data_IF_308944042156
#
_entry.id   IF_308944042156
#
_cell.length_a   1.000
_cell.length_b   1.000
_cell.length_c   1.000
_cell.angle_alpha   90.00
_cell.angle_beta   90.00
_cell.angle_gamma   90.00
#
_symmetry.space_group_name_H-M   'P 1'
#
loop_
_entity.id
_entity.type
_entity.pdbx_description
1 polymer ?
#
# COMPACT_ATOMS: atom_id res chain seq x y z
N UNK A 1 1.70 7.42 13.91
CA UNK A 1 0.77 7.24 13.35
C UNK A 1 -0.75 7.94 14.17
N UNK A 2 -1.19 8.60 13.03
CA UNK A 2 -2.41 9.08 13.65
C UNK A 2 -3.69 8.38 13.06
N UNK A 3 -5.03 8.36 14.32
CA UNK A 3 -6.23 7.80 13.64
C UNK A 3 -7.39 8.42 14.68
N UNK A 4 -8.06 9.15 14.21
CA UNK A 4 -9.26 9.62 15.01
C UNK A 4 -8.60 10.90 16.07
N UNK A 5 -7.89 11.29 15.48
CA UNK A 5 -7.00 12.49 16.50
C UNK A 5 -6.79 11.60 17.74
N UNK A 6 -6.32 10.81 17.66
CA UNK A 6 -5.38 10.10 18.67
C UNK A 6 -4.52 9.29 17.92
N UNK A 7 -2.80 9.43 18.63
CA UNK A 7 -1.88 9.33 18.60
C UNK A 7 -1.12 7.75 18.90
N UNK A 8 -0.71 7.28 18.17
CA UNK A 8 -0.40 5.54 17.89
C UNK A 8 1.12 5.18 17.19
N UNK A 9 1.93 4.44 18.18
CA UNK A 9 3.33 4.05 17.82
C UNK A 9 2.86 2.86 16.99
N UNK A 10 3.36 2.15 15.99
CA UNK A 10 3.44 0.99 15.34
C UNK A 10 4.52 0.00 15.54
N UNK A 11 3.87 -0.73 15.94
CA UNK A 11 5.20 -2.01 16.43
C UNK A 11 5.84 -2.49 15.39
N UNK A 12 4.31 -3.20 14.58
CA UNK A 12 4.67 -4.04 13.42
C UNK A 12 3.54 -4.19 12.78
N UNK A 13 3.84 -4.35 11.32
CA UNK A 13 2.81 -4.99 10.29
C UNK A 13 2.66 -6.03 9.85
N UNK A 14 1.41 -7.10 9.71
CA UNK A 14 1.69 -7.83 8.94
C UNK A 14 0.35 -7.67 7.74
N UNK A 15 0.75 -8.96 6.55
CA UNK A 15 -0.10 -8.44 5.64
C UNK A 15 -0.33 -10.09 4.72
N UNK A 16 -1.43 -10.39 4.45
CA UNK A 16 -1.80 -11.50 3.89
C UNK A 16 -3.30 -11.37 2.99
N UNK A 17 -3.08 -12.40 2.06
CA UNK A 17 -4.22 -12.27 0.59
C UNK A 17 -5.28 -12.91 1.47
N UNK A 18 -6.35 -12.76 1.25
CA UNK A 18 -7.97 -13.17 1.66
C UNK A 18 -7.96 -14.84 0.55
N UNK A 19 -7.78 -15.76 1.19
CA UNK A 19 -8.55 -16.98 0.14
C UNK A 19 -9.82 -16.95 0.24
N UNK A 20 -10.05 -17.54 -0.80
CA UNK A 20 -11.71 -17.92 -0.98
C UNK A 20 -12.60 -18.56 0.27
N UNK A 21 -11.59 -19.81 0.97
CA UNK A 21 -12.27 -20.50 2.37
C UNK A 21 -12.73 -19.44 3.00
N UNK A 22 -12.07 -18.52 3.26
CA UNK A 22 -12.61 -17.35 4.19
C UNK A 22 -13.85 -16.45 4.19
N UNK A 23 -13.98 -16.71 2.45
CA UNK A 23 -15.45 -15.57 2.37
C UNK A 23 -17.07 -16.56 2.97
N UNK A 24 -17.89 -15.79 3.60
CA UNK A 24 -19.28 -16.50 4.02
C UNK A 24 -19.61 -17.18 2.69
N UNK A 25 -20.10 -18.11 3.12
CA UNK A 25 -21.04 -19.21 2.36
C UNK A 25 -22.11 -18.46 1.32
N UNK A 26 -22.81 -17.65 2.46
CA UNK A 26 -24.07 -16.67 1.78
C UNK A 26 -23.91 -15.55 0.78
N UNK A 27 -22.34 -14.91 0.55
CA UNK A 27 -21.97 -14.42 -0.24
C UNK A 27 -20.83 -14.56 -1.03
N UNK A 28 -20.54 -16.17 -0.84
CA UNK A 28 -19.13 -16.60 -1.59
C UNK A 28 -19.24 -16.30 -3.02
N UNK A 29 -17.97 -15.52 -3.43
CA UNK A 29 -18.20 -15.44 -4.55
C UNK A 29 -16.78 -16.13 -5.57
N UNK A 30 -16.07 -17.00 -4.73
CA UNK A 30 -15.32 -18.14 -5.08
C UNK A 30 -15.99 -19.49 -5.08
N UNK A 31 -14.86 -20.44 -5.00
CA UNK A 31 -15.73 -22.08 -5.30
C UNK A 31 -14.93 -22.78 -3.88
N UNK A 32 -14.66 -21.96 -3.02
CA UNK A 32 -14.31 -22.55 -1.59
C UNK A 32 -15.78 -22.73 -0.51
N UNK A 33 -15.61 -23.30 0.40
CA UNK A 33 -16.68 -23.58 1.66
C UNK A 33 -17.12 -22.58 2.61
N UNK A 34 -16.58 -21.42 2.85
CA UNK A 34 -16.46 -20.18 3.27
C UNK A 34 -16.01 -20.85 5.17
N UNK A 35 -14.55 -21.02 5.54
CA UNK A 35 -13.99 -21.39 6.51
C UNK A 35 -14.33 -20.06 7.28
N UNK A 36 -15.04 -20.27 8.44
CA UNK A 36 -15.04 -19.04 9.65
C UNK A 36 -13.55 -18.62 9.63
N UNK A 37 -12.69 -19.60 10.06
CA UNK A 37 -11.08 -19.51 10.48
C UNK A 37 -10.10 -18.74 9.69
N UNK A 38 -9.64 -17.70 9.71
CA UNK A 38 -8.79 -16.96 8.80
C UNK A 38 -7.45 -17.48 8.92
N UNK A 39 -6.82 -18.44 7.86
CA UNK A 39 -5.24 -18.53 7.83
C UNK A 39 -4.58 -17.00 8.12
N UNK A 40 -3.38 -16.79 8.60
CA UNK A 40 -2.42 -15.56 8.94
C UNK A 40 -1.37 -15.85 8.60
N UNK A 41 -0.33 -17.27 9.03
CA UNK A 41 0.77 -17.65 8.93
C UNK A 41 1.26 -18.94 9.06
N UNK A 42 2.37 -19.41 9.71
CA UNK A 42 2.78 -20.56 10.44
C UNK A 42 2.72 -19.82 11.87
N UNK A 43 2.34 -20.61 12.88
CA UNK A 43 1.81 -20.60 13.67
C UNK A 43 3.10 -19.50 14.79
N UNK A 44 4.13 -19.78 14.66
CA UNK A 44 4.79 -19.08 15.48
C UNK A 44 4.88 -17.66 15.10
N UNK A 45 5.20 -17.26 14.02
CA UNK A 45 5.28 -15.44 13.05
C UNK A 45 3.49 -15.19 13.78
N UNK A 46 2.75 -15.66 13.79
CA UNK A 46 1.26 -15.72 14.39
C UNK A 46 1.19 -15.18 15.73
N UNK A 47 1.98 -16.00 16.91
CA UNK A 47 1.97 -15.52 18.50
C UNK A 47 3.40 -14.61 18.10
N UNK A 48 3.94 -14.57 17.85
CA UNK A 48 5.13 -13.47 17.82
C UNK A 48 4.31 -12.37 17.42
N UNK A 49 3.45 -12.43 16.68
CA UNK A 49 3.16 -10.95 15.98
C UNK A 49 2.28 -10.79 17.20
N UNK A 50 0.75 -11.41 17.60
CA UNK A 50 -0.60 -11.02 18.66
C UNK A 50 0.13 -11.33 19.84
N UNK A 51 1.61 -12.17 20.47
CA UNK A 51 1.68 -12.03 21.64
C UNK A 51 2.08 -13.34 22.29
N UNK A 52 0.90 -14.64 22.43
CA UNK A 52 1.17 -15.87 23.07
C UNK A 52 0.43 -16.96 21.80
N UNK A 53 0.60 -18.11 22.73
CA UNK A 53 -0.48 -18.79 21.84
C UNK A 53 -1.86 -19.19 21.96
N UNK A 54 -2.46 -18.44 23.30
CA UNK A 54 -3.84 -18.32 23.50
C UNK A 54 -4.39 -16.57 23.52
N UNK A 55 -4.12 -15.93 22.22
CA UNK A 55 -4.20 -14.58 22.67
C UNK A 55 -5.63 -14.65 22.40
N UNK A 56 -5.79 -13.68 22.95
CA UNK A 56 -7.32 -12.68 22.34
C UNK A 56 -6.76 -11.14 22.35
N UNK A 57 -6.80 -10.66 20.85
CA UNK A 57 -6.61 -9.71 20.19
C UNK A 57 -7.27 -8.64 20.32
N UNK A 58 -7.94 -7.39 21.02
CA UNK A 58 -8.55 -6.57 20.41
C UNK A 58 -8.11 -5.68 18.98
N UNK A 59 -8.88 -5.85 17.95
CA UNK A 59 -8.90 -5.32 16.96
C UNK A 59 -10.20 -4.04 16.44
N UNK A 60 -9.60 -3.50 15.17
CA UNK A 60 -10.59 -2.69 14.52
C UNK A 60 -10.20 -2.37 12.93
N UNK A 61 -11.76 -1.75 13.03
CA UNK A 61 -11.56 -1.23 11.59
C UNK A 61 -12.07 0.29 11.40
N UNK A 62 -11.71 0.52 10.92
CA UNK A 62 -11.95 2.25 10.19
C UNK A 62 -13.09 2.03 9.14
N UNK A 63 -14.32 2.52 9.27
CA UNK A 63 -15.73 2.89 8.02
C UNK A 63 -14.81 3.58 6.91
N UNK A 64 -14.11 4.41 6.77
CA UNK A 64 -13.55 5.24 6.00
C UNK A 64 -13.22 3.88 5.09
N UNK A 65 -12.16 3.08 5.67
CA UNK A 65 -11.19 2.68 5.20
C UNK A 65 -12.04 1.00 3.69
N UNK A 66 -13.22 0.75 4.73
CA UNK A 66 -14.59 -0.29 4.33
C UNK A 66 -15.01 0.62 3.20
N UNK A 67 -15.27 1.58 2.77
CA UNK A 67 -15.81 2.49 1.92
C UNK A 67 -14.86 2.77 1.11
N UNK A 68 -13.49 3.27 0.86
CA UNK A 68 -12.64 3.26 0.16
C UNK A 68 -12.56 1.96 -0.77
N UNK A 69 -12.31 0.48 0.55
CA UNK A 69 -12.13 -0.73 -0.40
C UNK A 69 -13.46 -0.92 -1.55
N UNK A 70 -14.60 -0.50 -1.18
CA UNK A 70 -15.77 -1.06 -1.73
C UNK A 70 -15.87 -0.34 -3.11
N UNK A 71 -15.41 1.00 -2.81
CA UNK A 71 -15.28 1.93 -4.45
C UNK A 71 -14.25 1.58 -5.27
N UNK A 72 -13.31 1.01 -4.76
CA UNK A 72 -11.69 0.67 -5.20
C UNK A 72 -12.11 -0.67 -6.21
N UNK A 73 -12.58 -1.64 -5.09
CA UNK A 73 -13.56 -2.59 -6.05
C UNK A 73 -14.81 -2.74 -6.75
N UNK A 74 -15.56 -1.74 -6.71
CA UNK A 74 -16.46 -1.62 -7.12
C UNK A 74 -16.46 -2.16 -8.55
N UNK A 75 -15.49 -2.10 -9.47
CA UNK A 75 -15.75 -2.41 -11.07
C UNK A 75 -15.63 -3.96 -10.82
N UNK A 76 -15.11 -4.41 -10.10
CA UNK A 76 -14.97 -6.00 -9.81
C UNK A 76 -16.13 -6.61 -9.34
N UNK A 77 -16.99 -6.22 -8.79
CA UNK A 77 -18.48 -6.03 -8.06
C UNK A 77 -19.35 -6.05 -9.34
N UNK A 78 -19.31 -5.04 -10.43
CA UNK A 78 -19.93 -4.79 -11.50
C UNK A 78 -19.55 -5.69 -12.50
N UNK A 79 -18.46 -5.84 -13.15
CA UNK A 79 -17.78 -6.42 -14.14
C UNK A 79 -16.66 -7.81 -13.92
N UNK A 80 -17.09 -9.01 -13.13
CA UNK A 80 -16.15 -9.81 -12.48
C UNK A 80 -15.14 -10.26 -13.51
N UNK A 81 -13.53 -10.05 -13.37
CA UNK A 81 -12.72 -10.78 -13.86
C UNK A 81 -12.04 -12.07 -13.25
N UNK A 82 -13.10 -12.06 -12.50
CA UNK A 82 -12.80 -14.00 -12.10
C UNK A 82 -14.10 -14.74 -11.85
N UNK A 83 -13.76 -15.95 -12.12
CA UNK A 83 -14.98 -16.93 -12.51
C UNK A 83 -15.66 -16.95 -10.93
N UNK A 84 -16.41 -16.09 -10.18
CA UNK A 84 -16.93 -15.96 -9.20
C UNK A 84 -18.87 -16.68 -9.26
N UNK A 85 -18.76 -17.66 -8.33
CA UNK A 85 -20.13 -18.08 -7.53
C UNK A 85 -20.67 -17.25 -7.52
N UNK A 86 -22.36 -17.22 -8.17
CA UNK A 86 -23.11 -16.44 -8.01
C UNK A 86 -23.10 -14.59 -8.39
N UNK A 87 -22.14 -14.78 -9.75
CA UNK A 87 -21.46 -13.23 -9.94
C UNK A 87 -22.87 -12.53 -10.39
N UNK A 88 -24.28 -12.87 -10.97
CA UNK A 88 -25.06 -11.96 -11.32
C UNK A 88 -25.71 -11.49 -9.92
N UNK A 89 -25.18 -11.61 -8.91
CA UNK A 89 -25.71 -10.84 -7.55
C UNK A 89 -24.89 -10.17 -7.57
N UNK A 90 -23.54 -9.85 -7.35
CA UNK A 90 -22.51 -9.47 -6.77
C UNK A 90 -22.99 -8.11 -6.70
N UNK A 91 -23.45 -6.91 -8.14
CA UNK A 91 -24.07 -5.75 -8.08
C UNK A 91 -25.07 -5.69 -6.87
N UNK A 92 -26.13 -6.29 -6.54
CA UNK A 92 -26.84 -5.93 -5.64
C UNK A 92 -25.61 -6.12 -4.30
N UNK A 93 -25.14 -6.84 -4.30
CA UNK A 93 -23.89 -7.35 -2.70
C UNK A 93 -23.34 -6.09 -2.76
N UNK A 94 -22.95 -5.38 -3.69
CA UNK A 94 -22.01 -4.20 -3.30
C UNK A 94 -22.38 -3.29 -2.57
N UNK A 95 -23.84 -2.90 -3.39
CA UNK A 95 -25.16 -1.70 -2.96
C UNK A 95 -25.56 -2.14 -0.98
N UNK A 96 -25.57 -3.19 -1.09
CA UNK A 96 -26.06 -3.38 0.32
C UNK A 96 -24.68 -3.58 1.78
N UNK A 97 -23.42 -4.05 1.22
CA UNK A 97 -22.42 -3.34 1.81
C UNK A 97 -22.20 -2.01 1.69
N UNK A 98 -22.42 -1.28 1.00
CA UNK A 98 -22.23 0.15 1.59
C UNK A 98 -23.19 0.49 2.42
N UNK A 99 -24.24 0.23 2.14
CA UNK A 99 -25.79 0.72 2.65
C UNK A 99 -25.43 0.44 3.84
N UNK A 100 -25.29 -0.98 4.20
CA UNK A 100 -24.70 -1.18 5.74
C UNK A 100 -23.49 -0.78 6.37
N UNK A 101 -21.99 -0.40 5.92
CA UNK A 101 -21.17 0.04 6.13
C UNK A 101 -21.34 1.12 6.61
N UNK A 102 -22.37 2.57 5.77
CA UNK A 102 -22.34 3.67 6.06
C UNK A 102 -22.95 4.41 7.16
N UNK A 103 -23.41 2.95 8.05
CA UNK A 103 -24.49 3.09 9.09
C UNK A 103 -24.19 2.70 10.32
N UNK A 104 -22.59 2.30 10.32
CA UNK A 104 -21.53 1.53 11.35
C UNK A 104 -20.78 2.99 11.94
N UNK A 105 -20.56 2.59 13.21
CA UNK A 105 -19.65 3.82 13.55
C UNK A 105 -17.81 3.92 12.94
N UNK A 106 -17.57 5.24 12.96
CA UNK A 106 -16.55 5.44 12.63
C UNK A 106 -15.17 4.07 12.92
N UNK A 107 -15.38 3.76 14.34
CA UNK A 107 -13.97 2.66 14.08
C UNK A 107 -15.01 1.68 15.11
N UNK A 108 -15.07 0.52 14.20
CA UNK A 108 -15.31 -1.42 14.89
C UNK A 108 -14.88 -1.66 15.27
N UNK A 109 -15.36 -1.83 16.48
CA UNK A 109 -13.94 -2.68 17.21
C UNK A 109 -14.41 -3.99 17.19
N UNK A 110 -13.79 -4.96 17.32
CA UNK A 110 -13.72 -6.48 17.17
C UNK A 110 -12.65 -7.52 17.91
N UNK A 111 -12.85 -8.62 19.00
CA UNK A 111 -12.07 -9.54 19.28
C UNK A 111 -11.67 -10.61 18.52
N UNK A 112 -10.06 -11.25 18.31
CA UNK A 112 -10.32 -12.31 17.54
C UNK A 112 -9.27 -13.61 18.64
N UNK A 113 -9.28 -14.30 18.11
CA UNK A 113 -8.97 -15.41 19.02
C UNK A 113 -7.83 -16.08 18.15
N UNK A 114 -7.03 -16.85 18.98
CA UNK A 114 -6.11 -17.77 18.41
C UNK A 114 -6.38 -19.34 17.77
N UNK A 115 -7.03 -19.96 16.75
CA UNK A 115 -7.43 -21.19 16.64
C UNK A 115 -6.52 -22.16 16.11
N UNK A 116 -6.32 -23.08 17.74
CA UNK A 116 -5.37 -24.28 17.24
C UNK A 116 -5.96 -25.43 16.50
N UNK A 117 -4.74 -25.48 15.60
CA UNK A 117 -5.27 -26.96 14.95
C UNK A 117 -4.10 -28.25 15.64
N UNK A 118 -4.97 -29.17 15.65
CA UNK A 118 -4.52 -29.94 16.20
C UNK A 118 -3.29 -31.13 15.81
N UNK A 119 -3.02 -30.95 14.65
CA UNK A 119 -1.79 -31.14 13.56
C UNK A 119 -1.62 -29.83 12.61
N UNK A 120 -0.51 -29.56 12.07
CA UNK A 120 0.18 -28.86 11.51
C UNK A 120 1.15 -27.11 11.88
N UNK A 121 1.58 -26.56 11.29
CA UNK A 121 2.45 -25.47 11.63
C UNK A 121 1.50 -24.16 11.17
N UNK A 122 0.49 -24.41 10.53
CA UNK A 122 -0.25 -23.56 10.49
C UNK A 122 -1.01 -22.50 11.18
N UNK A 123 -1.10 -21.32 11.27
CA UNK A 123 -1.54 -20.17 12.22
C UNK A 123 -2.78 -19.57 11.39
N UNK A 124 -3.98 -20.09 12.30
CA UNK A 124 -5.26 -19.30 11.87
C UNK A 124 -5.83 -18.49 13.23
N UNK A 125 -6.60 -17.37 13.16
CA UNK A 125 -7.58 -16.73 13.76
C UNK A 125 -9.34 -16.81 13.19
N UNK A 126 -10.14 -16.70 14.67
CA UNK A 126 -11.03 -16.61 14.47
C UNK A 126 -12.42 -15.54 15.56
N UNK A 127 -12.88 -15.48 15.14
CA UNK A 127 -13.78 -14.29 16.20
C UNK A 127 -15.35 -14.80 15.60
N UNK A 128 -16.35 -14.55 16.84
CA UNK A 128 -17.98 -14.31 16.87
C UNK A 128 -18.15 -12.67 16.09
N UNK A 129 -17.40 -11.75 16.44
CA UNK A 129 -18.01 -10.27 16.17
C UNK A 129 -17.78 -10.23 14.97
N UNK A 130 -19.25 -8.79 14.97
CA UNK A 130 -19.83 -8.15 13.30
C UNK A 130 -18.48 -7.97 12.92
N UNK A 131 -17.79 -7.13 13.65
CA UNK A 131 -16.43 -6.87 12.88
C UNK A 131 -15.96 -7.58 11.98
N UNK A 132 -15.30 -8.70 12.59
CA UNK A 132 -14.61 -9.98 11.79
C UNK A 132 -15.47 -10.52 10.49
N UNK A 133 -16.82 -10.52 10.76
CA UNK A 133 -17.78 -10.80 9.88
C UNK A 133 -17.62 -10.13 8.50
N UNK A 134 -17.95 -8.50 8.42
CA UNK A 134 -17.79 -7.41 7.86
C UNK A 134 -17.04 -7.56 7.02
N UNK A 135 -15.76 -8.18 7.45
CA UNK A 135 -14.32 -8.22 6.64
C UNK A 135 -14.35 -9.79 5.71
N UNK A 136 -14.77 -10.25 6.07
CA UNK A 136 -15.46 -11.65 5.09
C UNK A 136 -16.46 -11.42 3.98
N UNK A 137 -17.63 -10.57 4.53
CA UNK A 137 -18.81 -10.72 3.83
C UNK A 137 -18.21 -9.79 2.85
N UNK A 138 -17.64 -8.57 2.73
CA UNK A 138 -16.78 -7.63 2.14
C UNK A 138 -15.97 -8.05 0.85
N UNK A 139 -15.12 -9.05 1.54
CA UNK A 139 -13.91 -9.31 0.99
C UNK A 139 -14.06 -10.23 -0.37
N UNK A 140 -13.06 -10.02 -1.46
CA UNK A 140 -13.34 -10.71 -2.67
C UNK A 140 -12.53 -12.01 -2.73
N UNK A 141 -12.57 -13.12 -2.56
CA UNK A 141 -11.94 -14.22 -2.70
C UNK A 141 -10.58 -13.72 -3.20
N UNK A 142 -9.30 -14.03 -3.18
CA UNK A 142 -7.99 -13.82 -3.74
C UNK A 142 -7.69 -12.53 -4.83
N UNK A 143 -8.70 -11.74 -4.48
CA UNK A 143 -8.72 -10.40 -4.80
C UNK A 143 -8.31 -9.43 -3.72
N UNK A 144 -8.63 -9.37 -2.32
CA UNK A 144 -8.51 -8.74 -0.88
C UNK A 144 -7.50 -9.15 -0.28
N UNK A 145 -6.77 -8.10 0.12
CA UNK A 145 -5.64 -7.92 0.68
C UNK A 145 -5.21 -7.13 2.27
N UNK A 146 -5.45 -8.03 3.35
CA UNK A 146 -5.60 -7.66 4.42
C UNK A 146 -3.79 -6.99 5.27
N UNK A 147 -4.39 -5.80 5.63
CA UNK A 147 -2.85 -5.46 6.80
C UNK A 147 -3.19 -5.36 8.15
N UNK A 148 -2.81 -5.85 8.86
CA UNK A 148 -2.81 -6.06 10.64
C UNK A 148 -1.63 -5.11 10.60
N UNK A 149 -1.75 -3.93 11.60
CA UNK A 149 -1.09 -3.15 12.03
C UNK A 149 -1.17 -3.49 13.87
N UNK A 150 -0.08 -4.27 14.43
CA UNK A 150 0.21 -3.39 15.74
C UNK A 150 0.49 -2.52 16.34
N UNK A 151 -0.42 -1.60 16.85
CA UNK A 151 -0.62 -0.46 17.61
C UNK A 151 -0.58 -0.49 19.20
N UNK A 152 0.05 0.60 19.26
CA UNK A 152 0.19 1.09 20.93
C UNK A 152 -0.06 2.17 20.74
N UNK A 153 -1.07 2.29 21.74
CA UNK A 153 -1.86 3.35 22.40
C UNK A 153 -0.75 4.43 23.34
N UNK A 154 -1.32 5.73 23.27
CA UNK A 154 -0.92 6.11 24.10
C UNK A 154 -0.49 5.98 25.90
N UNK A 155 -1.33 5.49 26.34
CA UNK A 155 -2.12 4.69 27.44
C UNK A 155 -1.11 3.28 27.71
N UNK A 156 -0.65 2.83 26.58
CA UNK A 156 0.41 1.84 26.39
C UNK A 156 -0.74 0.72 26.04
N UNK A 157 -1.68 0.10 25.61
CA UNK A 157 -2.75 -0.20 25.46
C UNK A 157 -2.42 -0.70 23.79
N UNK A 158 -1.93 -2.18 23.49
CA UNK A 158 -2.09 -2.76 22.37
C UNK A 158 -3.51 -2.53 21.22
N UNK A 159 -3.49 -2.40 20.45
CA UNK A 159 -4.44 -2.83 19.42
C UNK A 159 -4.24 -2.86 18.15
N UNK A 160 -5.49 -4.13 17.27
CA UNK A 160 -4.72 -4.11 15.98
C UNK A 160 -5.78 -3.41 15.09
N UNK A 161 -4.96 -2.75 14.37
CA UNK A 161 -5.46 -2.26 13.16
C UNK A 161 -6.04 -2.68 12.04
N UNK A 162 -6.99 -3.29 11.57
CA UNK A 162 -7.12 -3.72 10.52
C UNK A 162 -7.14 -3.18 9.27
N UNK A 163 -6.60 -2.99 8.03
CA UNK A 163 -7.36 -2.79 6.82
C UNK A 163 -7.28 -3.45 5.52
N UNK A 164 -8.32 -3.47 4.64
CA UNK A 164 -8.60 -4.42 3.50
C UNK A 164 -8.39 -3.23 2.54
N UNK A 165 -7.28 -4.17 1.35
CA UNK A 165 -6.89 -3.37 0.25
C UNK A 165 -7.47 -4.57 -0.78
N UNK A 166 -7.66 -3.80 -2.43
CA UNK A 166 -7.81 -4.40 -3.44
C UNK A 166 -6.27 -5.07 -3.74
N UNK A 167 -6.15 -6.23 -4.09
CA UNK A 167 -5.02 -6.61 -5.05
C UNK A 167 -5.28 -6.30 -6.66
N UNK A 168 -4.81 -5.07 -7.30
CA UNK A 168 -5.11 -5.00 -8.20
C UNK A 168 -4.44 -5.75 -9.56
N UNK A 169 -3.07 -6.49 -9.29
CA UNK A 169 -2.22 -7.53 -10.05
C UNK A 169 -3.71 -8.71 -9.97
N UNK A 170 -4.44 -9.42 -9.18
CA UNK A 170 -5.18 -9.99 -9.42
C UNK A 170 -6.78 -9.83 -9.94
N UNK A 171 -7.00 -8.88 -10.24
CA UNK A 171 -8.06 -8.25 -11.08
C UNK A 171 -7.54 -7.79 -12.38
N UNK A 172 -6.56 -7.89 -12.61
CA UNK A 172 -5.94 -7.26 -13.92
C UNK A 172 -5.21 -7.96 -14.69
N UNK A 173 -6.41 -8.51 -15.90
CA UNK A 173 -5.60 -9.88 -16.88
C UNK A 173 -4.37 -8.96 -17.52
N UNK A 174 -3.91 -7.45 -17.57
CA UNK A 174 -1.94 -7.16 -17.45
C UNK A 174 -1.37 -7.51 -16.15
N UNK A 175 -0.86 -8.48 -16.14
CA UNK A 175 0.04 -9.03 -15.07
C UNK A 175 1.15 -8.46 -14.46
N UNK A 176 1.00 -6.87 -15.25
CA UNK A 176 2.60 -5.45 -14.96
C UNK A 176 1.77 -4.58 -14.30
N UNK A 177 1.21 -4.78 -13.44
CA UNK A 177 0.82 -3.46 -12.93
C UNK A 177 1.53 -3.10 -11.76
N UNK A 178 2.35 -2.61 -11.19
CA UNK A 178 2.60 -2.74 -9.39
C UNK A 178 1.75 -2.69 -8.36
N UNK A 179 1.59 -3.36 -7.81
CA UNK A 179 0.57 -3.79 -6.41
C UNK A 179 0.84 -2.05 -5.54
N UNK A 180 -0.33 -1.71 -5.91
CA UNK A 180 -0.09 0.07 -5.20
C UNK A 180 -0.50 -0.51 -4.12
N UNK A 181 0.16 -0.41 -2.70
CA UNK A 181 -0.71 -0.22 -1.60
C UNK A 181 -0.36 1.34 -1.23
N UNK A 182 -1.75 1.67 -1.14
CA UNK A 182 -2.09 2.99 -0.62
C UNK A 182 -2.36 3.06 1.19
N UNK A 183 -1.11 2.81 1.75
CA UNK A 183 -0.81 3.05 2.62
C UNK A 183 -1.09 4.35 3.31
N UNK A 184 -2.25 4.37 4.40
CA UNK A 184 -2.23 5.69 5.42
C UNK A 184 -2.85 7.22 4.75
N UNK A 185 -2.51 7.63 3.44
CA UNK A 185 -3.27 8.67 2.60
C UNK A 185 -4.59 8.19 1.80
N UNK A 186 -5.74 8.79 2.70
CA UNK A 186 -7.12 8.62 2.13
C UNK A 186 -6.83 8.91 0.59
N UNK A 187 -6.66 8.14 -0.57
CA UNK A 187 -7.05 8.82 -1.75
C UNK A 187 -8.08 10.06 -2.11
N UNK A 188 -7.24 11.17 -2.45
CA UNK A 188 -8.13 11.95 -2.74
C UNK A 188 -9.36 11.59 -3.87
N UNK A 189 -10.17 11.16 -3.58
CA UNK A 189 -11.48 10.60 -4.22
C UNK A 189 -11.90 11.60 -4.99
N UNK A 190 -11.32 13.03 -5.16
CA UNK A 190 -11.39 13.89 -5.88
C UNK A 190 -10.70 13.76 -7.33
N UNK A 191 -10.81 12.35 -7.32
CA UNK A 191 -10.32 11.91 -8.60
C UNK A 191 -10.81 12.27 -9.61
N UNK A 192 -11.26 13.67 -10.19
CA UNK A 192 -11.68 13.90 -12.06
C UNK A 192 -10.84 12.74 -12.63
N UNK A 193 -11.76 11.29 -13.18
CA UNK A 193 -11.47 10.57 -14.14
C UNK A 193 -10.54 11.45 -14.84
N UNK A 194 -9.31 11.15 -15.35
CA UNK A 194 -8.65 10.98 -16.14
C UNK A 194 -9.65 10.34 -17.69
N UNK A 195 -10.67 11.37 -17.96
CA UNK A 195 -11.15 11.17 -19.15
C UNK A 195 -9.83 11.88 -20.54
N UNK A 196 -9.37 10.41 -20.45
CA UNK A 196 -8.50 11.65 -22.18
C UNK A 196 -9.70 11.65 -23.01
N UNK A 197 -9.35 12.84 -23.41
CA UNK A 197 -10.03 13.22 -24.47
C UNK A 197 -10.06 12.12 -25.48
N UNK A 198 -10.97 12.05 -26.42
CA UNK A 198 -10.93 11.10 -27.83
C UNK A 198 -9.39 12.04 -28.38
N UNK A 199 -8.76 11.47 -28.23
CA UNK A 199 -7.70 12.17 -28.93
C UNK A 199 -7.78 11.28 -30.66
N UNK A 200 -7.21 12.23 -31.64
CA UNK A 200 -7.02 11.45 -32.66
C UNK A 200 -5.64 10.64 -32.95
N UNK A 201 -5.47 9.60 -33.46
CA UNK A 201 -4.35 8.30 -33.46
C UNK A 201 -3.24 9.51 -33.65
N UNK A 202 -2.99 10.11 -34.65
CA UNK A 202 -1.43 10.79 -34.65
C UNK A 202 -0.90 11.88 -33.57
N UNK A 203 -2.02 12.20 -32.78
CA UNK A 203 -1.29 12.92 -31.31
C UNK A 203 -0.46 12.07 -30.24
N UNK A 204 -1.51 10.93 -30.32
CA UNK A 204 -1.10 10.22 -29.53
C UNK A 204 0.48 9.76 -29.69
N UNK A 205 0.78 9.21 -30.76
CA UNK A 205 2.40 9.01 -30.99
C UNK A 205 3.39 10.27 -30.73
N UNK A 206 3.26 11.51 -31.05
CA UNK A 206 3.89 12.73 -31.17
C UNK A 206 4.02 13.16 -29.66
N UNK A 207 2.92 12.49 -29.02
CA UNK A 207 3.10 13.29 -27.44
C UNK A 207 3.74 11.83 -27.33
N UNK A 208 3.98 10.44 -27.20
CA UNK A 208 4.81 9.75 -26.80
C UNK A 208 6.18 9.69 -26.84
N UNK A 209 6.40 10.21 -28.47
CA UNK A 209 7.53 10.43 -28.63
C UNK A 209 8.33 11.80 -28.04
N UNK A 210 7.66 12.32 -28.06
CA UNK A 210 8.18 13.64 -27.16
C UNK A 210 8.53 13.51 -25.54
N UNK A 211 7.16 12.65 -24.88
CA UNK A 211 7.68 12.41 -23.42
C UNK A 211 8.87 11.34 -23.66
N UNK A 212 9.34 10.51 -24.52
CA UNK A 212 10.64 9.71 -25.05
C UNK A 212 11.78 10.00 -24.67
N UNK A 213 11.58 11.52 -25.63
CA UNK A 213 12.72 12.20 -26.12
C UNK A 213 13.08 12.91 -24.50
N UNK A 214 11.78 13.48 -24.17
CA UNK A 214 12.25 14.47 -22.77
C UNK A 214 12.77 13.55 -21.46
N UNK A 215 12.77 12.33 -21.43
CA UNK A 215 12.86 11.41 -20.84
C UNK A 215 14.28 10.75 -20.46
N UNK A 216 14.47 10.72 -22.13
CA UNK A 216 15.75 10.40 -22.68
C UNK A 216 17.29 11.41 -22.35
N UNK A 217 16.47 12.64 -22.60
CA UNK A 217 17.58 13.99 -22.21
C UNK A 217 17.66 14.10 -20.63
N UNK A 218 16.43 13.95 -20.04
CA UNK A 218 16.74 14.05 -18.54
C UNK A 218 17.54 13.08 -17.89
N UNK A 219 17.30 11.79 -18.33
CA UNK A 219 18.23 10.96 -17.56
C UNK A 219 19.61 11.09 -18.23
N UNK A 220 20.37 11.49 -19.12
CA UNK A 220 21.35 11.84 -19.60
C UNK A 220 22.30 12.85 -18.83
N UNK A 221 21.19 14.44 -18.79
CA UNK A 221 21.52 15.36 -17.76
C UNK A 221 21.60 14.81 -16.07
N UNK A 222 20.51 14.54 -15.67
CA UNK A 222 20.79 13.88 -14.15
C UNK A 222 22.23 12.70 -13.89
N UNK A 223 22.46 11.83 -15.33
CA UNK A 223 23.30 11.28 -15.30
C UNK A 223 25.00 11.81 -14.67
N UNK A 224 25.47 13.12 -15.89
CA UNK A 224 26.41 14.06 -15.59
C UNK A 224 26.28 14.60 -14.03
N UNK A 225 25.55 14.64 -13.59
CA UNK A 225 25.39 15.74 -11.86
C UNK A 225 25.31 14.52 -11.33
N UNK A 226 24.60 13.17 -11.19
CA UNK A 226 24.57 11.91 -10.72
C UNK A 226 24.86 10.61 -11.23
N UNK A 227 26.41 10.30 -11.45
CA UNK A 227 26.89 9.45 -11.92
C UNK A 227 26.38 7.88 -11.39
N UNK A 228 26.09 8.06 -10.28
CA UNK A 228 25.74 6.83 -9.35
C UNK A 228 24.77 6.97 -8.46
N UNK A 229 24.22 5.99 -7.85
CA UNK A 229 23.52 5.89 -6.88
C UNK A 229 24.30 6.25 -5.23
N UNK A 230 23.57 7.54 -4.48
CA UNK A 230 24.13 8.31 -3.55
C UNK A 230 24.20 7.29 -2.20
N UNK A 231 23.13 6.10 -2.18
CA UNK A 231 23.02 5.04 -1.61
C UNK A 231 23.83 4.22 -1.11
N UNK A 232 23.72 3.55 -2.61
CA UNK A 232 24.45 2.20 -2.68
C UNK A 232 26.19 2.06 -3.47
N UNK A 233 26.27 3.28 -3.97
CA UNK A 233 27.54 3.61 -5.10
C UNK A 233 27.68 2.98 -6.19
N UNK A 234 26.61 2.22 -6.53
CA UNK A 234 26.43 1.68 -8.30
C UNK A 234 26.60 2.38 -8.99
N UNK A 235 27.56 2.18 -10.03
CA UNK A 235 27.61 3.40 -11.00
C UNK A 235 27.73 2.87 -12.17
N UNK A 236 26.89 1.33 -12.73
CA UNK A 236 26.49 0.98 -13.59
C UNK A 236 25.31 1.45 -14.26
N UNK A 237 25.45 1.76 -14.80
CA UNK A 237 23.73 2.85 -15.94
C UNK A 237 23.15 1.83 -15.87
N UNK A 238 23.31 0.41 -16.03
CA UNK A 238 22.10 -0.39 -16.29
C UNK A 238 21.31 -0.75 -15.38
N UNK A 239 21.85 -0.27 -14.10
CA UNK A 239 21.30 -0.68 -12.37
C UNK A 239 20.92 1.19 -11.89
N UNK A 240 20.72 1.98 -12.75
CA UNK A 240 20.47 2.81 -12.60
C UNK A 240 19.49 3.56 -12.50
N UNK A 241 18.22 4.55 -11.91
CA UNK A 241 17.07 4.74 -12.64
C UNK A 241 16.85 6.36 -12.62
N UNK A 242 16.62 7.18 -13.43
CA UNK A 242 16.48 8.43 -13.30
C UNK A 242 15.31 9.31 -12.19
N UNK A 243 15.21 8.70 -11.20
CA UNK A 243 13.96 9.06 -9.95
C UNK A 243 13.76 10.30 -9.53
N UNK A 244 12.45 10.91 -10.10
CA UNK A 244 11.49 12.39 -9.42
C UNK A 244 11.69 12.42 -8.39
N UNK A 245 12.31 13.25 -8.01
CA UNK A 245 11.79 13.67 -6.32
C UNK A 245 10.48 14.32 -5.90
N UNK A 246 10.05 15.57 -7.62
CA UNK A 246 8.44 15.61 -7.37
C UNK A 246 8.42 14.66 -8.93
N UNK A 247 6.99 13.98 -8.48
CA UNK A 247 6.30 13.26 -9.27
C UNK A 247 6.18 13.64 -10.24
N UNK A 248 6.41 13.22 -11.73
CA UNK A 248 6.32 13.13 -12.90
C UNK A 248 4.74 14.16 -13.14
N UNK A 249 3.77 13.31 -12.73
CA UNK A 249 2.96 13.90 -12.79
C UNK A 249 1.78 14.90 -11.92
N UNK A 250 2.90 15.14 -10.74
CA UNK A 250 2.75 16.68 -10.34
C UNK A 250 3.84 17.51 -10.66
N UNK A 251 4.46 17.46 -11.77
CA UNK A 251 5.73 18.12 -12.08
C UNK A 251 4.88 18.98 -13.67
N UNK A 252 5.32 20.11 -13.68
CA UNK A 252 4.89 21.21 -15.05
C UNK A 252 6.44 20.35 -15.78
N UNK A 253 6.10 21.45 -17.12
CA UNK A 253 7.13 20.25 -18.20
C UNK A 253 8.31 20.92 -18.18
N UNK A 254 8.68 22.01 -17.63
CA UNK A 254 10.29 22.37 -17.18
C UNK A 254 10.82 21.38 -16.13
N UNK A 255 10.03 21.15 -14.79
CA UNK A 255 10.26 20.24 -13.25
C UNK A 255 10.48 19.02 -14.25
N UNK A 256 9.49 18.36 -15.21
CA UNK A 256 9.92 16.59 -15.84
C UNK A 256 11.30 17.20 -16.64
N UNK A 257 11.49 17.41 -16.78
CA UNK A 257 13.36 17.80 -17.39
C UNK A 257 14.63 17.87 -16.83
N UNK A 258 14.00 18.89 -15.66
CA UNK A 258 15.05 19.38 -14.83
C UNK A 258 15.71 18.33 -14.10
N UNK A 259 17.39 18.50 -14.33
CA UNK A 259 18.07 17.25 -13.79
C UNK A 259 17.81 17.72 -12.36
N UNK A 260 17.15 18.91 -11.95
CA UNK A 260 17.72 19.13 -10.09
C UNK A 260 16.31 18.60 -9.54
N UNK A 261 15.07 18.29 -10.07
CA UNK A 261 13.75 17.29 -10.13
C UNK A 261 14.36 15.95 -9.87
N UNK A 262 15.11 15.68 -9.46
CA UNK A 262 16.33 13.30 -9.54
C UNK A 262 17.24 13.27 -9.11
N UNK A 263 16.98 12.28 -8.85
CA UNK A 263 18.33 11.54 -7.91
C UNK A 263 18.42 10.41 -8.60
N UNK A 264 19.80 9.80 -9.18
CA UNK A 264 20.35 8.85 -9.82
C UNK A 264 20.28 7.60 -8.28
N UNK A 265 18.94 6.77 -8.44
CA UNK A 265 18.38 5.97 -7.40
C UNK A 265 19.30 3.94 -8.43
N UNK A 266 19.23 2.77 -7.22
CA UNK A 266 19.22 1.74 -7.47
C UNK A 266 18.12 1.32 -8.07
N UNK A 267 17.44 0.30 -7.99
CA UNK A 267 15.98 -0.17 -7.89
C UNK A 267 14.98 -0.32 -7.41
N UNK A 268 15.76 -0.77 -6.22
CA UNK A 268 15.07 -0.71 -4.97
C UNK A 268 15.15 0.61 -4.01
N UNK A 269 15.84 1.34 -4.11
CA UNK A 269 15.64 2.60 -4.03
C UNK A 269 14.76 3.34 -4.72
N UNK A 270 15.11 3.36 -5.65
CA UNK A 270 13.77 4.29 -6.74
C UNK A 270 12.40 3.81 -6.37
N UNK A 271 12.11 2.44 -6.19
CA UNK A 271 11.12 1.59 -6.08
C UNK A 271 10.61 2.58 -4.42
N UNK A 272 11.46 2.31 -3.57
CA UNK A 272 11.13 2.74 -1.52
C UNK A 272 10.85 4.49 -2.02
N UNK A 273 11.61 5.26 -2.63
CA UNK A 273 11.66 6.94 -2.94
C UNK A 273 9.89 6.95 -3.45
N UNK A 274 10.44 6.41 -4.90
CA UNK A 274 8.89 6.94 -5.88
C UNK A 274 7.52 6.44 -4.94
N UNK A 275 7.55 5.01 -3.98
CA UNK A 275 5.95 5.08 -3.51
C UNK A 275 6.19 5.96 -2.08
N UNK A 276 6.85 6.96 -1.69
CA UNK A 276 7.12 7.29 -0.49
C UNK A 276 7.51 6.47 1.17
N UNK A 277 8.28 5.56 0.53
CA UNK A 277 8.59 4.50 2.09
C UNK A 277 9.95 5.17 2.35
N UNK A 278 10.12 5.80 1.40
CA UNK A 278 11.67 6.83 1.99
C UNK A 278 11.76 8.03 1.42
N UNK A 279 12.35 8.68 2.18
CA UNK A 279 12.83 10.34 2.34
C UNK A 279 14.01 10.34 2.75
N UNK A 280 14.45 11.57 2.74
CA UNK A 280 15.67 12.73 2.99
C UNK A 280 15.18 14.00 3.72
N UNK A 281 16.38 14.32 4.83
CA UNK A 281 16.28 15.21 5.61
C UNK A 281 17.35 16.75 4.83
N UNK A 282 16.85 17.67 4.58
CA UNK A 282 17.62 18.66 4.44
C UNK A 282 19.26 18.41 4.74
N UNK A 283 19.66 17.77 5.81
CA UNK A 283 20.90 17.32 6.38
C UNK A 283 21.03 15.87 5.85
N UNK A 284 20.87 15.75 4.59
CA UNK A 284 21.39 14.00 4.10
C UNK A 284 21.02 12.87 4.92
N UNK A 285 19.69 12.82 5.80
CA UNK A 285 19.71 11.60 6.27
C UNK A 285 18.53 11.16 5.94
N UNK A 286 18.33 9.55 5.61
CA UNK A 286 17.47 9.24 4.69
C UNK A 286 16.02 8.47 6.03
N UNK A 287 15.13 8.99 5.97
CA UNK A 287 14.00 8.23 6.85
C UNK A 287 13.53 7.28 5.99
N UNK A 288 12.99 6.50 7.21
CA UNK A 288 12.64 5.13 6.73
C UNK A 288 10.85 5.07 7.29
N UNK A 289 10.04 5.21 6.41
CA UNK A 289 8.18 5.19 6.17
C UNK A 289 8.05 4.35 7.72
N UNK A 290 6.97 4.45 9.13
CA UNK A 290 6.69 3.71 9.74
C UNK A 290 5.35 3.05 9.35
N UNK A 291 5.31 2.87 7.78
CA UNK A 291 3.96 2.15 7.04
C UNK A 291 5.07 0.51 6.83
N UNK A 292 6.04 0.46 6.68
CA UNK A 292 6.90 -1.16 6.57
C UNK A 292 7.53 -1.26 8.07
N UNK A 293 6.93 -2.61 8.28
CA UNK A 293 7.95 -3.13 9.47
C UNK A 293 9.20 -2.64 9.85
N UNK A 294 9.83 -3.04 10.60
CA UNK A 294 11.14 -2.97 11.42
C UNK A 294 11.97 -4.46 10.95
N UNK A 295 10.99 -5.41 10.64
CA UNK A 295 11.71 -6.56 10.33
C UNK A 295 11.45 -6.09 9.05
N UNK A 296 10.71 -5.91 8.18
CA UNK A 296 11.40 -5.49 6.67
C UNK A 296 12.56 -4.37 6.50
N UNK A 297 12.58 -4.00 7.08
CA UNK A 297 13.65 -2.80 7.18
C UNK A 297 14.72 -3.35 7.74
N UNK A 298 15.05 -3.97 8.55
CA UNK A 298 16.22 -5.25 8.83
C UNK A 298 16.45 -6.06 7.62
N UNK A 299 15.28 -6.97 7.30
CA UNK A 299 15.69 -7.83 5.95
C UNK A 299 15.90 -7.22 4.64
N UNK A 300 15.93 -5.97 4.25
CA UNK A 300 16.65 -4.93 3.39
C UNK A 300 18.34 -4.37 3.85
N UNK A 301 17.95 -4.39 5.08
CA UNK A 301 19.58 -3.78 5.88
C UNK A 301 19.89 -2.68 5.61
N UNK A 302 18.19 -2.09 5.64
CA UNK A 302 18.10 -0.70 5.99
C UNK A 302 17.68 -0.28 7.12
N UNK A 303 18.18 0.94 7.66
CA UNK A 303 18.68 1.73 9.59
C UNK A 303 17.77 3.31 8.84
N UNK A 304 16.67 3.64 9.73
CA UNK A 304 16.39 5.16 9.85
C UNK A 304 17.15 5.95 10.34
N UNK A 305 17.33 7.04 9.81
CA UNK A 305 17.93 8.15 10.08
C UNK A 305 19.71 8.00 9.95
N UNK A 306 19.91 7.37 8.59
CA UNK A 306 21.24 6.81 8.21
C UNK A 306 21.92 8.01 7.19
N UNK A 307 23.10 8.71 7.67
CA UNK A 307 23.74 9.54 6.78
C UNK A 307 23.77 9.31 5.78
N UNK A 308 23.56 10.36 4.42
CA UNK A 308 24.06 9.79 2.86
C UNK A 308 24.74 10.88 2.41
N UNK A 309 26.34 10.70 2.91
CA UNK A 309 27.42 11.91 2.63
C UNK A 309 27.06 12.40 0.80
N UNK A 310 26.75 11.35 0.29
CA UNK A 310 27.07 11.44 -1.36
C UNK A 310 25.48 12.32 -2.18
N UNK A 311 24.49 12.35 -1.02
CA UNK A 311 23.67 12.73 -1.68
C UNK A 311 23.66 13.93 -2.56
N UNK A 312 23.25 14.17 -3.73
CA UNK A 312 23.38 15.76 -4.52
C UNK A 312 22.38 16.37 -3.80
N UNK A 313 22.54 16.96 -2.72
CA UNK A 313 20.95 18.00 -2.31
C UNK A 313 22.13 19.78 -2.23
N UNK A 314 21.31 20.11 -3.37
CA UNK A 314 21.67 21.35 -3.68
C UNK A 314 20.04 22.19 -2.76
N UNK A 315 20.08 23.75 -3.36
CA UNK A 315 19.06 24.61 -2.71
C UNK A 315 17.77 24.25 -3.89
N UNK A 316 18.16 24.15 -5.10
CA UNK A 316 17.08 23.56 -6.30
C UNK A 316 16.57 22.53 -6.07
N UNK A 317 17.32 21.51 -5.34
CA UNK A 317 16.54 20.12 -5.28
C UNK A 317 16.10 19.92 -3.88
N UNK A 318 16.20 20.93 -2.98
CA UNK A 318 15.78 20.89 -1.58
C UNK A 318 14.35 21.28 -1.90
N UNK A 319 14.12 22.06 -2.80
CA UNK A 319 12.71 23.16 -2.81
C UNK A 319 11.69 21.44 -3.45
N UNK A 320 12.02 20.60 -4.22
CA UNK A 320 11.52 19.24 -4.71
C UNK A 320 11.34 18.24 -3.32
N UNK A 321 12.53 18.19 -2.91
CA UNK A 321 12.22 17.22 -1.67
C UNK A 321 11.24 17.59 -0.64
N UNK A 322 10.77 18.90 -0.01
CA UNK A 322 9.56 19.69 0.38
C UNK A 322 8.60 18.94 -0.18
N UNK A 323 8.39 19.13 -1.36
CA UNK A 323 6.97 18.90 -2.19
C UNK A 323 7.26 16.85 -2.05
N UNK A 324 8.25 16.36 -1.80
CA UNK A 324 8.14 14.78 -1.81
C UNK A 324 8.09 14.55 -0.26
N UNK A 325 8.95 15.08 0.53
CA UNK A 325 8.22 15.01 1.76
C UNK A 325 6.67 15.51 2.24
N UNK A 326 6.08 16.45 1.79
CA UNK A 326 4.90 16.99 2.24
C UNK A 326 3.70 16.19 1.66
N UNK A 327 4.21 15.42 0.53
CA UNK A 327 2.87 15.08 -0.41
C UNK A 327 3.34 13.97 -1.26
N UNK A 328 4.50 13.09 -1.26
CA UNK A 328 4.72 11.45 -1.28
C UNK A 328 5.09 11.05 -0.41
N UNK A 329 5.81 11.52 0.92
CA UNK A 329 6.70 10.47 2.18
C UNK A 329 5.34 10.19 2.81
N UNK A 330 5.61 9.32 3.14
CA UNK A 330 4.34 8.50 4.28
C UNK A 330 5.19 8.24 5.66
N UNK A 331 5.21 9.11 6.53
CA UNK A 331 5.72 9.24 7.63
C UNK A 331 5.61 10.64 8.44
N UNK A 332 6.40 10.80 9.59
CA UNK A 332 6.76 12.25 9.86
C UNK A 332 8.17 12.18 9.73
N UNK A 333 8.53 13.72 9.65
CA UNK A 333 10.03 13.88 9.56
C UNK A 333 10.40 14.64 10.75
#
# INVERSE_FOLDING_TARGET
MKILNKDYEILDIFQITVPDCNVVQSNKLGAGHGEKKMYISSKESMYKFFGDEHFNATCFLLKSDLINYLNAVQNEYFSPSQPYHDADKMMSLWGEHMNYISQLDDMIIFNIESQDQIIGQRGYVNSNDAGYQIIRDVSLPLVTYISIMKLKSSSGTILFYWRIFVDFDAISEKKNGPLVFNYGKQLDTSNKKLVLPPTPLETTREVIRQARIGQGKYRNDLLQECPFCPITKISDERLLIASHIKPWAASDDKEKIDPKNGFMLSPLYDKLFDKGFITFTHDRHMILSEYISPTNWDRMGLKNNTFVQALPLDEDRAIYLEFHQKSVFHGNI
#
